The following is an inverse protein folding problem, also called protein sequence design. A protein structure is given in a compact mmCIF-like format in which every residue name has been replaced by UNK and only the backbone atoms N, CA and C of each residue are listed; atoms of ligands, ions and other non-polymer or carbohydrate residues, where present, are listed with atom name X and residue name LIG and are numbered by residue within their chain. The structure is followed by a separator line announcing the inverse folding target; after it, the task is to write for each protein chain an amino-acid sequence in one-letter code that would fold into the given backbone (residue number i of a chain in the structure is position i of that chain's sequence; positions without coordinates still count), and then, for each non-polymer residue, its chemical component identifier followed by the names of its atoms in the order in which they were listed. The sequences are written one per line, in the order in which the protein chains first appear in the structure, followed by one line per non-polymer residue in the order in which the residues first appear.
data_IF_701037882082
#
_entry.id   IF_701037882082
#
_cell.length_a   1.000
_cell.length_b   1.000
_cell.length_c   1.000
_cell.angle_alpha   90.00
_cell.angle_beta   90.00
_cell.angle_gamma   90.00
#
_symmetry.space_group_name_H-M   'P 1'
#
loop_
_entity.id
_entity.type
_entity.pdbx_description
1 polymer ?
#
# COMPACT_ATOMS: atom_id res chain seq x y z
N UNK A 1 13.17 -8.68 -6.35
CA UNK A 1 13.52 -7.40 -5.51
C UNK A 1 11.94 -7.71 -4.96
N UNK A 2 12.31 -7.95 -3.53
CA UNK A 2 11.04 -7.29 -2.43
C UNK A 2 10.55 -6.55 -2.06
N UNK A 3 9.41 -6.30 -2.21
CA UNK A 3 8.98 -4.55 -0.87
C UNK A 3 7.77 -5.41 0.07
N UNK A 4 8.30 -5.12 1.65
CA UNK A 4 7.63 -5.15 2.80
C UNK A 4 6.59 -4.14 2.56
N UNK A 5 4.99 -4.10 2.75
CA UNK A 5 4.33 -3.25 2.63
C UNK A 5 2.88 -3.14 4.37
N UNK A 6 3.14 -2.65 4.99
CA UNK A 6 2.02 -2.39 6.04
C UNK A 6 0.69 -2.49 5.19
N UNK A 7 -0.39 -3.23 5.01
CA UNK A 7 -1.74 -3.40 4.22
C UNK A 7 -2.49 -2.30 5.23
N UNK A 8 -3.07 -1.33 4.67
CA UNK A 8 -4.34 -0.28 5.10
C UNK A 8 -5.27 -0.68 6.39
N UNK A 9 -6.08 -2.01 5.87
CA UNK A 9 -6.36 -2.54 6.93
C UNK A 9 -6.45 -2.60 8.35
N UNK A 10 -4.75 -2.98 8.18
CA UNK A 10 -4.32 -3.18 9.45
C UNK A 10 -4.21 -1.67 10.61
N UNK A 11 -4.43 -0.55 9.34
CA UNK A 11 -4.10 0.97 10.15
C UNK A 11 -5.57 1.44 10.27
N UNK A 12 -6.73 1.02 9.70
CA UNK A 12 -7.78 1.90 9.66
C UNK A 12 -8.85 0.64 10.80
N UNK A 13 -9.87 1.71 11.88
CA UNK A 13 -10.72 1.08 12.10
C UNK A 13 -11.80 0.90 11.08
N UNK A 14 -12.86 0.32 11.87
CA UNK A 14 -14.15 -0.23 10.97
C UNK A 14 -14.90 0.98 10.94
N UNK A 15 -15.71 1.45 9.63
CA UNK A 15 -16.60 2.78 10.29
C UNK A 15 -18.06 2.03 10.38
N UNK A 16 -19.00 3.08 11.00
CA UNK A 16 -20.07 2.46 11.47
C UNK A 16 -21.05 2.00 11.09
N UNK A 17 -20.47 1.89 9.85
CA UNK A 17 -21.55 0.92 8.47
C UNK A 17 -21.04 -0.59 8.66
N UNK A 18 -19.85 -0.92 9.25
CA UNK A 18 -18.99 -2.04 9.21
C UNK A 18 -18.04 -2.28 7.97
N UNK A 19 -17.58 -1.34 7.37
CA UNK A 19 -16.21 -1.51 6.32
C UNK A 19 -15.12 -0.87 6.84
N UNK A 20 -14.10 -1.78 6.50
CA UNK A 20 -12.80 -0.74 6.63
C UNK A 20 -12.19 -0.13 5.28
N UNK A 21 -11.86 0.87 5.39
CA UNK A 21 -11.70 1.80 5.02
C UNK A 21 -9.92 1.65 4.20
N UNK A 22 -9.48 0.93 4.94
CA UNK A 22 -7.80 0.38 4.43
C UNK A 22 -7.71 -0.77 3.14
N UNK A 23 -8.55 -1.49 3.60
CA UNK A 23 -9.10 -2.46 2.75
C UNK A 23 -8.65 -2.50 1.08
N UNK A 24 -7.96 -3.04 0.74
CA UNK A 24 -7.37 -3.08 -0.54
C UNK A 24 -6.64 -1.97 -1.18
N UNK A 25 -6.05 -1.02 0.03
CA UNK A 25 -5.12 -0.14 0.29
C UNK A 25 -3.80 -0.45 0.30
N UNK A 26 -2.56 0.16 0.18
CA UNK A 26 -1.53 0.08 0.61
C UNK A 26 -1.33 2.07 1.10
N UNK A 27 -0.68 1.85 2.36
CA UNK A 27 -0.01 3.64 2.36
C UNK A 27 1.37 4.10 2.12
N UNK A 28 1.13 4.83 1.20
CA UNK A 28 2.90 5.13 1.13
C UNK A 28 3.20 6.47 1.77
N UNK A 29 4.46 6.60 2.67
CA UNK A 29 5.03 8.33 3.11
C UNK A 29 5.76 8.52 1.91
N UNK A 30 5.51 10.28 1.78
CA UNK A 30 6.63 10.57 0.67
C UNK A 30 7.16 11.61 1.58
N UNK A 31 8.30 10.99 2.62
CA UNK A 31 8.89 11.22 3.75
C UNK A 31 10.58 11.83 2.72
N UNK A 32 10.75 10.45 2.25
CA UNK A 32 12.53 10.85 1.08
C UNK A 32 11.79 11.58 0.01
N UNK A 33 13.67 11.89 -0.85
CA UNK A 33 13.37 12.32 -2.15
C UNK A 33 12.04 11.76 -2.90
N UNK A 34 11.90 12.54 -3.84
CA UNK A 34 10.84 12.10 -4.86
C UNK A 34 10.93 11.01 -5.77
N UNK A 35 12.63 11.18 -6.23
CA UNK A 35 12.81 9.37 -7.08
C UNK A 35 13.09 8.41 -6.03
N UNK A 36 13.16 8.43 -4.59
CA UNK A 36 13.35 7.43 -3.71
C UNK A 36 11.55 7.01 -4.02
N UNK A 37 10.47 8.34 -3.39
CA UNK A 37 9.50 7.54 -3.61
C UNK A 37 8.91 6.85 -4.87
N UNK A 38 9.07 7.30 -6.15
CA UNK A 38 8.79 6.94 -7.29
C UNK A 38 8.99 5.49 -7.49
N UNK A 39 10.28 5.31 -7.35
CA UNK A 39 10.82 3.83 -7.10
C UNK A 39 9.86 2.99 -5.59
N UNK A 40 9.78 3.59 -4.95
CA UNK A 40 9.41 2.90 -4.12
C UNK A 40 7.87 2.48 -4.29
N UNK A 41 6.66 3.30 -5.13
CA UNK A 41 5.52 3.03 -5.49
C UNK A 41 5.36 2.57 -6.73
N UNK A 42 6.68 2.22 -7.51
CA UNK A 42 7.07 1.41 -8.83
C UNK A 42 6.61 -0.02 -8.54
N UNK A 43 7.30 -0.47 -7.07
CA UNK A 43 7.92 -1.36 -6.89
C UNK A 43 6.52 -2.02 -6.13
N UNK A 44 6.10 -1.27 -5.70
CA UNK A 44 4.48 -2.01 -5.04
C UNK A 44 4.02 -2.23 -6.21
N UNK A 45 3.41 -0.92 -7.50
CA UNK A 45 2.24 -1.65 -8.43
C UNK A 45 3.13 -3.36 -9.35
N UNK A 46 3.96 -3.16 -9.17
CA UNK A 46 4.89 -4.61 -9.94
C UNK A 46 4.46 -5.72 -8.96
N UNK A 47 4.30 -5.39 -7.55
CA UNK A 47 4.37 -6.40 -6.62
C UNK A 47 2.97 -6.73 -6.92
N UNK A 48 1.94 -5.61 -6.88
CA UNK A 48 0.22 -5.55 -7.02
C UNK A 48 -0.10 -6.57 -8.55
N UNK A 49 0.59 -6.20 -9.63
CA UNK A 49 0.50 -6.84 -10.72
C UNK A 49 0.62 -8.53 -10.51
N UNK A 50 1.65 -8.95 -10.32
CA UNK A 50 2.34 -10.07 -10.50
C UNK A 50 1.24 -11.09 -9.48
N UNK A 51 0.14 -10.57 -8.73
CA UNK A 51 -0.21 -11.21 -7.51
C UNK A 51 -1.95 -11.63 -8.50
N UNK A 52 -2.17 -11.47 -9.68
CA UNK A 52 -3.52 -11.43 -10.55
C UNK A 52 -3.17 -12.53 -10.77
N UNK A 53 -3.74 -13.76 -10.05
CA UNK A 53 -3.74 -15.61 -10.21
C UNK A 53 -4.50 -15.58 -9.29
#
# INVERSE_FOLDING_TARGET
YSVEVLPGSLMAMHGPAGGNPGAGFVRISLVDTPERCAEGARRIAQALAGRTG
#
